data_IF_325500889343
#
_entry.id   IF_325500889343
#
_cell.length_a   1.000
_cell.length_b   1.000
_cell.length_c   1.000
_cell.angle_alpha   90.00
_cell.angle_beta   90.00
_cell.angle_gamma   90.00
#
_symmetry.space_group_name_H-M   'P 1'
#
loop_
_entity.id
_entity.type
_entity.pdbx_description
1 polymer ?
#
# COMPACT_ATOMS: atom_id res chain seq x y z
N UNK A 1 -52.53 -29.65 -37.73
CA UNK A 1 -51.74 -30.29 -38.26
C UNK A 1 -51.13 -29.70 -38.83
N UNK A 2 -50.21 -29.27 -38.41
CA UNK A 2 -49.17 -29.51 -38.39
C UNK A 2 -48.03 -28.11 -38.01
N UNK A 3 -47.48 -28.58 -36.82
CA UNK A 3 -45.95 -28.34 -36.30
C UNK A 3 -44.86 -28.28 -36.71
N UNK A 4 -44.49 -27.28 -37.18
CA UNK A 4 -42.97 -26.93 -37.38
C UNK A 4 -41.61 -26.55 -36.82
N UNK A 5 -41.41 -26.66 -35.41
CA UNK A 5 -40.86 -25.83 -35.07
C UNK A 5 -39.06 -26.00 -35.17
N UNK A 6 -38.42 -25.24 -35.38
CA UNK A 6 -37.00 -25.44 -35.62
C UNK A 6 -36.74 -25.28 -33.82
N UNK A 7 -36.22 -26.03 -34.08
CA UNK A 7 -35.05 -25.66 -32.38
C UNK A 7 -33.57 -25.75 -32.51
N UNK A 8 -33.29 -24.61 -32.73
CA UNK A 8 -32.14 -24.10 -32.36
C UNK A 8 -31.14 -24.39 -30.98
N UNK A 9 -31.22 -25.95 -31.56
CA UNK A 9 -30.45 -26.10 -29.63
C UNK A 9 -29.04 -24.91 -29.85
N UNK A 10 -29.20 -23.83 -29.01
CA UNK A 10 -28.47 -23.43 -28.11
C UNK A 10 -27.55 -24.24 -27.19
N UNK A 11 -26.37 -24.81 -27.40
CA UNK A 11 -25.07 -25.30 -26.87
C UNK A 11 -25.25 -23.82 -25.64
N UNK A 12 -25.75 -23.94 -24.56
CA UNK A 12 -25.20 -23.04 -23.65
C UNK A 12 -23.19 -23.55 -22.78
N UNK A 13 -23.06 -22.71 -24.02
CA UNK A 13 -21.36 -23.00 -23.31
C UNK A 13 -21.72 -21.86 -22.27
N UNK A 14 -21.69 -22.47 -20.95
CA UNK A 14 -21.28 -21.65 -19.90
C UNK A 14 -20.16 -20.71 -19.44
N UNK A 15 -20.48 -19.41 -20.07
CA UNK A 15 -19.15 -18.59 -19.76
C UNK A 15 -19.43 -18.66 -17.97
N UNK A 16 -18.09 -19.17 -18.01
CA UNK A 16 -17.46 -19.59 -16.37
C UNK A 16 -17.24 -18.05 -16.23
N UNK A 17 -18.07 -17.55 -15.26
CA UNK A 17 -18.24 -16.23 -14.81
C UNK A 17 -16.65 -15.73 -14.11
N UNK A 18 -16.39 -14.33 -13.82
CA UNK A 18 -15.48 -14.14 -13.37
C UNK A 18 -15.08 -14.69 -11.68
N UNK A 19 -14.31 -15.67 -11.34
CA UNK A 19 -14.11 -15.05 -9.78
C UNK A 19 -13.45 -14.22 -9.27
N UNK A 20 -13.77 -13.71 -8.18
CA UNK A 20 -13.58 -12.91 -7.55
C UNK A 20 -12.56 -12.75 -5.96
N UNK A 21 -11.74 -12.34 -6.40
CA UNK A 21 -10.12 -12.38 -5.15
C UNK A 21 -10.82 -11.18 -4.16
N UNK A 22 -10.85 -10.77 -2.87
CA UNK A 22 -11.28 -10.10 -2.13
C UNK A 22 -9.54 -10.32 -1.13
N UNK A 23 -9.79 -9.19 0.20
CA UNK A 23 -8.65 -9.32 0.89
C UNK A 23 -8.60 -8.24 2.45
N UNK A 24 -8.50 -8.67 3.41
CA UNK A 24 -8.28 -7.84 4.28
C UNK A 24 -6.72 -8.06 4.82
N UNK A 25 -6.16 -7.15 5.86
CA UNK A 25 -5.23 -6.51 6.30
C UNK A 25 -5.70 -6.77 7.97
N UNK A 26 -4.52 -7.20 8.63
CA UNK A 26 -4.87 -6.82 10.30
C UNK A 26 -5.31 -5.66 10.89
N UNK A 27 -6.18 -5.02 11.78
CA UNK A 27 -6.64 -3.49 11.72
C UNK A 27 -6.21 -2.82 12.24
N UNK A 28 -4.60 -3.02 12.70
CA UNK A 28 -3.62 -2.31 13.73
C UNK A 28 -2.05 -1.44 11.88
N UNK A 29 -2.60 -2.18 10.92
CA UNK A 29 -1.80 -2.08 9.84
C UNK A 29 -1.89 -0.80 9.29
N UNK A 30 -1.30 -0.02 9.18
CA UNK A 30 -1.28 1.25 8.53
C UNK A 30 -1.28 1.45 6.85
N UNK A 31 -1.60 2.36 6.13
CA UNK A 31 -1.91 2.56 5.13
C UNK A 31 -0.46 1.88 4.13
N UNK A 32 0.64 2.34 4.60
CA UNK A 32 1.75 2.06 3.64
C UNK A 32 2.26 0.16 3.63
N UNK A 33 2.00 -0.41 4.74
CA UNK A 33 1.75 -2.19 5.01
C UNK A 33 0.95 -2.28 3.71
N UNK A 34 -0.16 -2.00 3.74
CA UNK A 34 -1.66 -1.92 3.26
C UNK A 34 -1.47 -2.20 1.89
N UNK A 35 -0.72 -1.10 1.65
CA UNK A 35 -0.08 -1.10 0.01
C UNK A 35 1.55 -2.02 -0.22
N UNK A 36 2.35 -2.62 0.64
CA UNK A 36 2.64 -3.77 0.52
C UNK A 36 1.82 -4.71 0.27
N UNK A 37 1.24 -4.85 1.58
CA UNK A 37 0.13 -6.68 1.42
C UNK A 37 -0.74 -6.52 0.08
N UNK A 38 -0.79 -5.13 -0.78
CA UNK A 38 -1.46 -5.14 -2.42
C UNK A 38 -0.66 -6.31 -3.13
N UNK A 39 0.59 -5.95 -2.84
CA UNK A 39 1.24 -6.03 -4.28
C UNK A 39 1.91 -7.53 -4.19
N UNK A 40 1.53 -8.22 -2.38
CA UNK A 40 1.71 -9.96 -2.35
C UNK A 40 0.11 -10.38 -3.34
N UNK A 41 -0.70 -9.88 -2.96
CA UNK A 41 -2.52 -10.42 -3.05
C UNK A 41 -1.93 -10.27 -5.01
N UNK A 42 -1.88 -9.22 -5.71
CA UNK A 42 -1.24 -8.90 -6.88
C UNK A 42 -0.78 -10.02 -7.41
N UNK A 43 0.46 -10.43 -6.46
CA UNK A 43 1.44 -11.98 -6.97
C UNK A 43 0.50 -12.97 -7.13
N UNK A 44 -0.06 -13.20 -5.97
CA UNK A 44 -1.16 -14.63 -6.12
C UNK A 44 -1.78 -14.32 -7.24
N UNK A 45 -2.91 -12.87 -7.69
CA UNK A 45 -3.82 -13.47 -8.76
C UNK A 45 -3.42 -13.49 -10.10
N UNK A 46 -1.77 -12.75 -10.40
CA UNK A 46 -1.13 -13.51 -11.59
C UNK A 46 -0.89 -14.77 -11.60
N UNK A 47 -0.51 -14.99 -10.33
CA UNK A 47 -0.47 -16.79 -10.41
C UNK A 47 -1.96 -17.51 -11.05
N UNK A 48 -2.95 -17.22 -10.29
CA UNK A 48 -4.33 -17.43 -10.80
C UNK A 48 -4.65 -17.49 -12.14
N UNK A 49 -4.40 -16.12 -12.67
CA UNK A 49 -4.38 -15.84 -14.27
C UNK A 49 -4.12 -16.57 -14.85
N UNK A 50 -3.09 -17.59 -14.72
CA UNK A 50 -2.54 -18.33 -15.36
C UNK A 50 -3.64 -19.88 -15.77
N UNK A 51 -4.63 -19.65 -14.93
CA UNK A 51 -5.39 -21.12 -15.05
C UNK A 51 -6.86 -20.99 -15.07
N UNK A 52 -7.17 -19.35 -14.35
CA UNK A 52 -8.96 -19.42 -14.24
C UNK A 52 -8.66 -17.06 -14.63
N UNK A 53 -10.08 -17.17 -15.12
CA UNK A 53 -10.41 -15.74 -14.89
C UNK A 53 -10.63 -15.48 -13.52
N UNK A 54 -9.66 -14.28 -13.43
CA UNK A 54 -10.14 -13.75 -11.59
C UNK A 54 -9.92 -12.28 -11.58
N UNK A 55 -10.51 -11.57 -10.93
CA UNK A 55 -10.63 -10.39 -10.82
C UNK A 55 -9.97 -9.83 -8.99
N UNK A 56 -9.22 -9.01 -8.91
CA UNK A 56 -8.80 -9.06 -7.86
C UNK A 56 -10.44 -7.71 -7.24
N UNK A 57 -10.53 -7.52 -6.07
CA UNK A 57 -11.43 -6.60 -5.63
C UNK A 57 -10.87 -5.87 -4.92
N UNK A 58 -10.68 -4.49 -4.87
CA UNK A 58 -9.96 -3.13 -3.81
C UNK A 58 -10.69 -3.22 -2.54
N UNK A 59 -10.24 -3.71 -1.75
CA UNK A 59 -10.70 -3.59 0.06
C UNK A 59 -10.63 -2.06 0.36
N UNK A 60 -11.94 -1.23 0.60
CA UNK A 60 -12.04 -0.06 0.67
C UNK A 60 -11.20 -0.01 2.07
N UNK A 61 -10.41 1.52 1.93
CA UNK A 61 -10.52 1.80 2.47
C UNK A 61 -10.83 2.90 4.24
N UNK A 62 -10.43 2.22 5.35
CA UNK A 62 -10.95 2.38 6.55
C UNK A 62 -10.38 2.40 7.81
N UNK A 63 -10.71 3.37 8.43
CA UNK A 63 -10.16 3.09 10.17
C UNK A 63 -9.05 2.62 10.45
N UNK A 64 -8.29 3.17 10.36
CA UNK A 64 -6.88 2.84 10.22
C UNK A 64 -6.03 3.53 11.31
N UNK A 65 -5.38 2.45 12.21
CA UNK A 65 -5.05 3.24 13.51
C UNK A 65 -3.66 4.53 13.47
N UNK A 66 -3.48 4.50 12.45
CA UNK A 66 -2.77 5.79 12.24
C UNK A 66 -3.35 7.15 11.57
N UNK A 67 -4.48 7.10 11.62
CA UNK A 67 -5.42 8.74 10.92
C UNK A 67 -5.58 9.29 11.62
N UNK A 68 -5.27 10.25 11.53
CA UNK A 68 -4.35 11.35 12.40
C UNK A 68 -5.73 12.37 12.58
N UNK A 69 -7.17 12.70 11.80
CA UNK A 69 -8.12 12.99 11.93
C UNK A 69 -9.23 12.24 12.56
N UNK A 70 -9.80 12.08 13.96
CA UNK A 70 -10.53 11.17 14.27
C UNK A 70 -12.20 12.62 13.95
N UNK A 71 -12.26 13.49 13.44
CA UNK A 71 -13.57 14.64 13.33
C UNK A 71 -13.75 14.19 11.62
N UNK A 72 -12.96 13.32 11.69
CA UNK A 72 -13.81 12.96 9.75
C UNK A 72 -14.08 11.98 9.95
N UNK A 73 -15.24 11.70 9.06
CA UNK A 73 -15.74 9.94 8.96
C UNK A 73 -14.79 9.49 7.53
N UNK A 74 -13.88 8.49 8.19
CA UNK A 74 -12.91 8.03 7.03
C UNK A 74 -13.46 6.24 7.20
N UNK A 75 -14.30 6.37 6.29
CA UNK A 75 -14.25 4.68 6.30
C UNK A 75 -15.41 4.65 5.02
N UNK A 76 -14.82 3.14 4.36
CA UNK A 76 -15.73 2.67 3.06
C UNK A 76 -14.96 4.05 1.74
N UNK A 77 -13.54 4.04 1.42
CA UNK A 77 -13.05 5.10 0.75
C UNK A 77 -12.50 4.48 -0.61
N UNK A 78 -12.93 4.84 -2.19
CA UNK A 78 -12.84 3.76 -2.93
C UNK A 78 -11.31 4.27 -2.83
N UNK A 79 -10.48 3.31 -3.76
CA UNK A 79 -9.31 3.08 -4.40
C UNK A 79 -8.64 4.57 -5.41
N UNK A 80 -9.86 4.61 -6.35
CA UNK A 80 -9.96 5.54 -6.67
C UNK A 80 -9.31 6.58 -6.08
N UNK A 81 -9.95 7.62 -5.09
CA UNK A 81 -9.63 8.55 -3.89
C UNK A 81 -7.90 8.71 -3.55
N UNK A 82 -7.38 7.46 -3.84
CA UNK A 82 -5.62 7.72 -3.56
C UNK A 82 -4.65 7.17 -5.09
N UNK A 83 -5.36 6.11 -5.67
CA UNK A 83 -4.39 5.77 -7.21
C UNK A 83 -5.87 6.10 -8.53
N UNK A 84 -4.53 5.47 -9.66
CA UNK A 84 -5.50 5.79 -10.48
C UNK A 84 -5.51 4.55 -10.79
N UNK A 85 -6.76 3.78 -10.80
CA UNK A 85 -7.69 2.30 -11.56
C UNK A 85 -7.18 1.81 -12.70
N UNK A 86 -7.03 2.74 -14.14
CA UNK A 86 -6.43 2.68 -15.25
C UNK A 86 -4.99 2.45 -15.10
N UNK A 87 -4.33 3.02 -14.30
CA UNK A 87 -3.20 2.34 -14.00
C UNK A 87 -2.60 0.89 -13.41
N UNK A 88 -3.42 0.33 -12.33
CA UNK A 88 -3.62 -0.87 -11.81
C UNK A 88 -4.23 -1.65 -12.98
N UNK A 89 -5.08 -1.36 -13.37
CA UNK A 89 -6.19 -2.55 -14.61
C UNK A 89 -4.90 -2.70 -15.81
N UNK A 90 -3.87 -1.69 -16.01
CA UNK A 90 -2.79 -2.50 -16.96
C UNK A 90 -2.02 -3.48 -16.23
N UNK A 91 -1.77 -3.67 -14.90
CA UNK A 91 -1.34 -4.58 -14.77
C UNK A 91 -1.66 -6.01 -14.31
N UNK A 92 -2.98 -5.95 -13.18
CA UNK A 92 -3.97 -6.96 -13.55
C UNK A 92 -6.20 -6.55 -13.44
N UNK A 93 -6.21 -7.42 -13.74
CA UNK A 93 -8.01 -7.18 -13.31
C UNK A 93 -8.30 -6.44 -11.94
N UNK A 94 -8.28 -5.19 -11.89
CA UNK A 94 -9.14 -4.55 -10.63
C UNK A 94 -10.65 -4.10 -10.95
N UNK A 95 -11.34 -4.46 -9.81
CA UNK A 95 -12.80 -3.48 -9.71
C UNK A 95 -12.56 -2.91 -7.72
N UNK A 96 -13.55 -1.98 -7.74
CA UNK A 96 -13.64 -1.47 -6.25
C UNK A 96 -15.02 -2.36 -5.98
N UNK A 97 -14.83 -1.98 -4.69
CA UNK A 97 -15.70 -3.49 -4.01
C UNK A 97 -17.15 -2.66 -3.91
N UNK A 98 -17.64 -1.96 -4.32
CA UNK A 98 -19.01 -1.66 -5.09
C UNK A 98 -19.28 -2.05 -5.81
N UNK A 99 -18.26 -2.40 -7.21
CA UNK A 99 -18.90 -2.58 -8.72
C UNK A 99 -19.00 -4.38 -8.39
N UNK A 100 -18.01 -4.82 -7.38
CA UNK A 100 -18.54 -6.36 -7.09
C UNK A 100 -19.69 -6.52 -6.43
N UNK A 101 -20.19 -5.93 -5.73
CA UNK A 101 -21.48 -5.97 -5.02
C UNK A 101 -22.43 -5.80 -6.29
N UNK A 102 -22.34 -5.11 -7.80
CA UNK A 102 -23.09 -4.91 -8.41
C UNK A 102 -22.91 -6.09 -9.34
N UNK A 103 -21.90 -6.68 -9.46
CA UNK A 103 -21.49 -7.49 -10.62
C UNK A 103 -22.00 -8.96 -9.99
N UNK A 104 -21.66 -9.54 -8.78
CA UNK A 104 -21.84 -10.45 -7.91
C UNK A 104 -23.53 -10.70 -7.79
N UNK A 105 -24.08 -9.98 -7.75
CA UNK A 105 -25.75 -9.52 -7.35
C UNK A 105 -25.79 -9.85 -6.00
N UNK A 106 -25.46 -9.04 -5.48
CA UNK A 106 -25.14 -9.03 -4.28
C UNK A 106 -23.55 -8.57 -2.94
N UNK A 107 -23.92 -8.33 -2.01
CA UNK A 107 -22.70 -8.15 -1.13
C UNK A 107 -22.20 -9.47 -0.59
N UNK A 108 -22.43 -10.55 -0.90
CA UNK A 108 -22.30 -11.79 -0.48
C UNK A 108 -21.25 -12.48 -0.74
N UNK A 109 -19.92 -12.90 -0.22
CA UNK A 109 -18.59 -13.38 -0.10
C UNK A 109 -18.53 -14.85 -0.02
N UNK A 110 -18.74 -16.02 -0.76
CA UNK A 110 -18.83 -17.15 -0.70
C UNK A 110 -17.88 -17.95 0.41
N UNK A 111 -16.63 -17.59 0.14
CA UNK A 111 -15.70 -18.47 1.13
C UNK A 111 -15.05 -17.31 1.99
N UNK A 112 -14.84 -17.38 2.79
CA UNK A 112 -13.54 -16.06 3.86
C UNK A 112 -12.58 -17.28 4.55
N UNK A 113 -11.31 -17.62 4.13
CA UNK A 113 -10.05 -17.48 4.76
C UNK A 113 -9.93 -17.04 5.45
N UNK A 114 -9.80 -17.02 7.06
CA UNK A 114 -9.00 -16.43 7.81
C UNK A 114 -7.07 -16.60 8.12
N UNK A 115 -6.25 -16.15 7.38
CA UNK A 115 -5.13 -16.35 7.26
C UNK A 115 -4.36 -16.91 8.71
N UNK A 116 -3.83 -17.91 9.24
CA UNK A 116 -2.98 -17.67 10.84
C UNK A 116 -1.33 -18.44 10.60
N UNK A 117 -0.45 -18.28 11.49
CA UNK A 117 0.28 -19.12 11.50
C UNK A 117 -0.12 -20.37 11.68
N UNK A 118 0.90 -21.25 12.03
CA UNK A 118 1.15 -22.72 12.55
C UNK A 118 1.29 -23.08 13.33
N UNK A 119 0.01 -23.19 14.49
CA UNK A 119 0.14 -22.90 16.15
C UNK A 119 1.22 -23.96 16.69
N UNK A 120 1.53 -24.70 15.60
CA UNK A 120 3.06 -25.42 16.40
C UNK A 120 4.14 -24.68 16.42
N UNK A 121 4.25 -23.56 15.43
CA UNK A 121 5.19 -23.05 14.97
C UNK A 121 6.13 -23.46 13.96
N UNK A 122 7.35 -23.66 13.77
CA UNK A 122 8.66 -23.68 12.99
C UNK A 122 9.74 -24.46 14.42
N UNK A 123 10.74 -25.25 13.82
CA UNK A 123 11.99 -25.25 14.12
C UNK A 123 13.17 -24.73 13.38
N UNK A 124 14.16 -23.79 14.26
CA UNK A 124 15.13 -23.30 13.55
C UNK A 124 15.70 -24.41 12.30
N UNK A 125 15.95 -23.87 11.12
CA UNK A 125 16.31 -24.81 10.19
C UNK A 125 15.21 -25.14 9.28
N UNK A 126 13.88 -25.68 9.36
CA UNK A 126 13.05 -26.53 9.08
C UNK A 126 12.20 -25.27 8.30
N UNK A 127 11.92 -24.31 8.22
CA UNK A 127 11.20 -23.60 7.44
C UNK A 127 11.00 -24.37 6.06
N UNK A 128 9.83 -24.37 5.51
CA UNK A 128 9.25 -24.74 4.63
C UNK A 128 7.88 -23.62 4.02
N UNK A 129 7.69 -23.59 2.83
CA UNK A 129 5.96 -23.32 2.23
C UNK A 129 4.90 -24.02 2.24
N UNK A 130 4.42 -23.83 2.79
CA UNK A 130 2.86 -24.81 3.13
C UNK A 130 1.94 -24.02 3.43
N UNK A 131 0.26 -24.97 3.63
CA UNK A 131 -0.46 -24.17 3.77
C UNK A 131 -1.74 -25.68 3.68
N UNK A 132 -2.30 -24.97 5.19
CA UNK A 132 -3.27 -26.07 5.19
C UNK A 132 -4.48 -25.68 5.79
N UNK A 133 -5.98 -26.38 5.64
CA UNK A 133 -6.90 -26.14 6.61
C UNK A 133 -6.43 -26.38 8.01
N UNK A 134 -6.48 -25.46 8.65
CA UNK A 134 -6.62 -26.17 10.34
C UNK A 134 -7.76 -25.50 11.26
N UNK A 135 -7.87 -25.90 12.52
CA UNK A 135 -8.59 -25.12 13.35
C UNK A 135 -8.35 -23.60 13.91
N UNK A 136 -9.25 -22.86 13.77
CA UNK A 136 -9.22 -21.14 13.98
C UNK A 136 -8.41 -21.24 15.20
N UNK A 137 -7.20 -20.47 15.30
CA UNK A 137 -6.30 -20.46 17.11
C UNK A 137 -6.87 -19.16 17.66
N UNK A 138 -7.50 -18.24 17.45
CA UNK A 138 -7.52 -17.27 17.67
C UNK A 138 -9.51 -17.05 17.56
N UNK A 139 -10.30 -16.50 18.90
CA UNK A 139 -11.50 -15.83 18.46
C UNK A 139 -12.09 -15.85 17.27
N UNK A 140 -12.65 -15.89 16.03
CA UNK A 140 -13.02 -15.30 15.11
C UNK A 140 -13.68 -14.08 15.30
N UNK A 141 -13.68 -12.90 14.66
CA UNK A 141 -14.34 -12.01 14.55
C UNK A 141 -15.34 -12.37 13.71
N UNK A 142 -16.07 -13.13 12.76
CA UNK A 142 -17.00 -13.03 12.60
C UNK A 142 -17.80 -14.07 13.08
N UNK A 143 -19.30 -13.87 12.99
CA UNK A 143 -20.69 -14.77 13.99
C UNK A 143 -21.68 -14.77 12.80
N UNK A 144 -21.93 -15.95 13.31
CA UNK A 144 -23.22 -15.71 12.43
C UNK A 144 -24.52 -15.13 12.97
N UNK A 145 -25.60 -14.77 12.07
CA UNK A 145 -26.36 -14.50 12.31
C UNK A 145 -27.79 -15.20 11.70
N UNK A 146 -28.84 -14.54 12.17
CA UNK A 146 -30.24 -15.70 12.23
C UNK A 146 -30.65 -15.91 11.27
N UNK A 147 -30.03 -15.70 9.76
CA UNK A 147 -30.14 -17.12 8.88
C UNK A 147 -29.05 -17.23 8.11
N UNK A 148 -27.92 -17.93 9.44
CA UNK A 148 -26.39 -18.64 9.15
C UNK A 148 -25.63 -17.92 8.48
N UNK A 149 -25.64 -17.00 8.09
CA UNK A 149 -24.77 -16.17 7.45
C UNK A 149 -23.76 -15.18 8.34
N UNK A 150 -22.48 -15.31 8.34
CA UNK A 150 -21.51 -14.57 8.80
C UNK A 150 -21.38 -13.61 8.63
N UNK A 151 -21.74 -12.47 9.83
CA UNK A 151 -21.15 -10.88 9.86
C UNK A 151 -19.76 -10.88 10.71
N UNK A 152 -19.36 -9.59 9.67
CA UNK A 152 -17.79 -9.16 10.37
C UNK A 152 -17.46 -7.92 9.98
N UNK A 153 -16.28 -7.58 10.11
CA UNK A 153 -15.92 -6.18 9.88
C UNK A 153 -16.27 -5.37 8.35
N UNK A 154 -15.80 -6.40 7.38
CA UNK A 154 -16.20 -6.24 5.81
C UNK A 154 -15.99 -4.85 5.66
N UNK A 155 -14.69 -3.71 5.55
CA UNK A 155 -14.52 -2.58 5.67
C UNK A 155 -15.25 -1.40 5.85
N UNK A 156 -16.25 -2.03 6.59
CA UNK A 156 -17.56 -1.42 7.62
C UNK A 156 -18.69 -1.08 6.83
N UNK A 157 -18.85 -1.88 5.64
CA UNK A 157 -19.77 -2.51 5.07
C UNK A 157 -20.71 -3.81 5.95
N UNK A 158 -22.03 -2.83 6.59
CA UNK A 158 -22.76 -3.76 7.23
C UNK A 158 -23.61 -5.06 6.89
N UNK A 159 -24.41 -4.08 5.73
CA UNK A 159 -24.95 -5.52 4.59
C UNK A 159 -23.94 -6.52 4.12
N UNK A 160 -22.52 -6.61 4.42
CA UNK A 160 -21.95 -7.72 3.83
C UNK A 160 -22.03 -9.24 4.34
N UNK A 161 -22.18 -10.14 4.13
CA UNK A 161 -22.53 -11.38 4.77
C UNK A 161 -21.21 -12.66 4.10
N UNK A 162 -20.82 -13.36 4.66
CA UNK A 162 -19.94 -14.47 4.33
C UNK A 162 -21.09 -15.63 4.44
N UNK A 163 -20.64 -16.70 3.12
CA UNK A 163 -21.36 -17.90 3.58
C UNK A 163 -21.19 -18.84 4.28
N UNK A 164 -19.50 -19.23 3.76
CA UNK A 164 -18.45 -19.40 4.72
C UNK A 164 -17.17 -18.92 5.57
N UNK A 165 -17.04 -19.67 6.98
CA UNK A 165 -15.90 -18.97 7.26
C UNK A 165 -15.01 -20.31 7.81
N UNK A 166 -13.66 -20.23 7.48
CA UNK A 166 -12.67 -21.13 7.78
C UNK A 166 -11.37 -20.58 7.79
N UNK A 167 -10.20 -21.10 8.53
CA UNK A 167 -8.97 -20.72 8.90
C UNK A 167 -7.71 -21.52 7.76
N UNK A 168 -6.63 -20.87 7.34
CA UNK A 168 -5.93 -21.47 6.95
C UNK A 168 -4.66 -21.16 7.60
N UNK A 169 -3.92 -22.26 7.86
CA UNK A 169 -2.03 -22.21 8.98
C UNK A 169 -1.65 -21.68 7.02
N UNK A 170 -0.80 -20.68 6.75
CA UNK A 170 0.36 -20.64 6.47
C UNK A 170 1.54 -20.39 6.55
N UNK A 171 2.74 -20.79 6.10
CA UNK A 171 4.29 -20.41 5.72
C UNK A 171 4.58 -20.48 4.31
N UNK A 172 4.72 -19.23 3.79
CA UNK A 172 5.42 -18.96 2.17
C UNK A 172 4.79 -17.53 1.90
N UNK A 173 4.97 -17.39 0.74
CA UNK A 173 4.65 -16.40 -0.50
C UNK A 173 3.22 -16.62 -0.52
N UNK A 174 2.65 -15.44 -1.43
CA UNK A 174 1.27 -15.20 -1.66
C UNK A 174 1.12 -16.22 -2.51
N UNK A 175 1.47 -16.88 -3.52
CA UNK A 175 1.50 -17.60 -4.52
C UNK A 175 0.94 -18.86 -3.71
N UNK A 176 1.67 -19.37 -2.69
CA UNK A 176 1.02 -20.62 -1.91
C UNK A 176 -0.11 -21.00 -1.58
N UNK A 177 -0.84 -19.83 -1.84
CA UNK A 177 -2.69 -20.19 -1.72
C UNK A 177 -3.18 -20.01 -3.15
N UNK A 178 -2.69 -20.16 -4.32
CA UNK A 178 -3.25 -20.91 -5.69
C UNK A 178 -3.73 -21.96 -5.76
N UNK A 179 -3.29 -23.13 -4.58
CA UNK A 179 -3.69 -24.92 -4.99
C UNK A 179 -4.92 -24.90 -4.40
N UNK A 180 -4.74 -24.21 -3.13
CA UNK A 180 -6.56 -23.83 -2.98
C UNK A 180 -7.24 -23.17 -3.48
N UNK A 181 -7.17 -22.28 -3.42
CA UNK A 181 -8.35 -21.63 -4.42
C UNK A 181 -8.68 -21.99 -5.93
N UNK A 182 -7.72 -22.91 -6.59
CA UNK A 182 -7.73 -23.34 -7.80
C UNK A 182 -8.41 -25.13 -7.62
N UNK A 183 -7.95 -25.34 -6.79
CA UNK A 183 -8.98 -26.74 -6.38
C UNK A 183 -9.53 -27.50 -5.63
N UNK A 184 -9.59 -26.45 -3.98
CA UNK A 184 -10.07 -27.29 -3.39
C UNK A 184 -11.40 -26.66 -2.68
N UNK A 185 -11.68 -24.82 -3.79
CA UNK A 185 -13.00 -24.28 -3.64
C UNK A 185 -13.44 -23.98 -5.45
N UNK A 186 -14.74 -24.24 -5.26
CA UNK A 186 -15.73 -23.99 -6.50
C UNK A 186 -15.97 -22.50 -6.29
N UNK A 187 -15.74 -21.72 -5.40
CA UNK A 187 -16.13 -20.62 -4.95
C UNK A 187 -16.16 -19.18 -5.86
N UNK A 188 -17.30 -18.68 -5.83
CA UNK A 188 -16.89 -17.66 -6.85
C UNK A 188 -16.07 -16.19 -6.53
N UNK A 189 -16.66 -15.97 -5.29
CA UNK A 189 -16.26 -15.08 -4.81
C UNK A 189 -15.19 -15.11 -2.86
N UNK A 190 -14.05 -15.35 -3.12
CA UNK A 190 -13.09 -15.31 -2.33
C UNK A 190 -12.56 -14.69 -1.60
N UNK A 191 -12.41 -14.25 -0.32
CA UNK A 191 -11.63 -13.43 1.18
C UNK A 191 -10.83 -14.03 1.51
N UNK A 192 -9.62 -13.18 1.24
CA UNK A 192 -8.39 -13.73 2.36
C UNK A 192 -8.08 -12.48 3.53
N UNK A 193 -8.62 -12.98 4.29
CA UNK A 193 -8.47 -12.08 6.19
C UNK A 193 -6.72 -12.76 6.33
N UNK A 194 -6.87 -11.06 7.01
CA UNK A 194 -5.16 -11.42 7.84
C UNK A 194 -4.23 -11.52 6.48
N UNK A 195 -3.88 -10.90 5.76
CA UNK A 195 -3.10 -11.41 4.17
C UNK A 195 -1.68 -10.66 4.62
N UNK A 196 -1.87 -10.02 5.43
CA UNK A 196 0.29 -9.41 6.05
C UNK A 196 0.59 -10.75 6.25
N UNK A 197 0.09 -12.04 6.87
CA UNK A 197 0.83 -13.24 6.56
C UNK A 197 1.21 -14.14 5.86
N UNK A 198 0.93 -13.38 4.52
CA UNK A 198 1.75 -13.89 3.50
C UNK A 198 2.87 -12.96 2.87
N UNK A 199 4.02 -13.50 2.78
CA UNK A 199 5.22 -13.47 1.69
C UNK A 199 5.05 -12.48 0.51
N UNK A 200 6.25 -11.67 0.04
CA UNK A 200 6.29 -11.49 -1.32
C UNK A 200 6.97 -13.11 -2.24
N UNK A 201 6.22 -13.20 -3.28
CA UNK A 201 6.59 -14.18 -4.02
C UNK A 201 8.68 -13.77 -4.65
N UNK A 202 8.66 -12.71 -5.24
CA UNK A 202 10.26 -12.64 -4.85
C UNK A 202 10.37 -11.02 -5.48
N UNK A 203 10.79 -10.86 -3.70
CA UNK A 203 10.88 -9.32 -3.43
C UNK A 203 12.04 -8.40 -4.60
N UNK A 204 11.65 -7.20 -5.07
CA UNK A 204 12.69 -6.64 -5.85
C UNK A 204 12.09 -6.77 -7.61
N UNK A 205 12.51 -8.21 -7.38
CA UNK A 205 11.77 -8.91 -8.99
C UNK A 205 11.16 -8.13 -9.64
N UNK A 206 11.10 -8.61 -11.26
CA UNK A 206 10.44 -8.08 -12.60
C UNK A 206 8.80 -7.59 -11.66
N UNK A 207 8.15 -8.91 -11.59
CA UNK A 207 7.03 -9.16 -11.17
C UNK A 207 6.19 -7.83 -9.79
N UNK A 208 7.29 -7.92 -8.98
CA UNK A 208 7.37 -7.07 -7.73
C UNK A 208 7.33 -5.52 -8.57
N UNK A 209 8.15 -5.37 -9.37
CA UNK A 209 8.13 -3.70 -9.45
C UNK A 209 7.35 -3.26 -10.34
N UNK A 210 6.70 -4.47 -11.71
CA UNK A 210 5.69 -3.86 -12.27
C UNK A 210 4.42 -3.99 -11.37
N UNK A 211 4.46 -4.73 -10.30
CA UNK A 211 2.58 -4.43 -9.50
C UNK A 211 2.70 -2.99 -9.07
N UNK A 212 4.18 -2.65 -8.14
CA UNK A 212 4.80 -1.27 -7.60
C UNK A 212 4.68 -0.37 -8.49
N UNK A 213 5.01 0.11 -9.97
CA UNK A 213 4.76 0.89 -10.93
C UNK A 213 3.53 1.19 -11.04
N UNK A 214 2.57 -0.02 -11.14
CA UNK A 214 1.13 0.10 -11.22
C UNK A 214 0.46 1.20 -10.48
N UNK A 215 1.20 1.50 -8.77
CA UNK A 215 0.21 2.26 -8.45
C UNK A 215 0.48 3.62 -8.16
N UNK A 216 0.55 4.06 -9.47
CA UNK A 216 0.57 5.44 -9.62
C UNK A 216 -0.75 6.11 -8.87
N UNK A 217 -0.21 7.13 -8.10
CA UNK A 217 -1.16 8.05 -7.10
C UNK A 217 -2.29 9.16 -7.92
N UNK A 218 -3.06 9.16 -7.45
CA UNK A 218 -4.30 9.56 -8.29
C UNK A 218 -4.49 10.91 -8.56
N UNK A 219 -4.18 11.32 -9.88
CA UNK A 219 -3.82 12.47 -10.49
C UNK A 219 -4.26 14.03 -9.73
N UNK A 220 -5.28 14.16 -9.47
CA UNK A 220 -5.47 15.31 -8.40
C UNK A 220 -4.67 14.94 -7.05
N UNK A 221 -4.22 14.24 -6.63
CA UNK A 221 -2.81 14.14 -5.48
C UNK A 221 -1.67 14.54 -5.90
N UNK A 222 -1.44 13.83 -7.35
CA UNK A 222 -0.22 14.53 -7.84
C UNK A 222 -0.05 15.78 -8.43
N UNK A 223 -0.47 16.49 -8.47
CA UNK A 223 -1.34 18.01 -9.23
C UNK A 223 -1.24 19.20 -7.79
N UNK A 224 -1.71 18.83 -7.24
CA UNK A 224 -1.41 19.26 -5.31
C UNK A 224 -0.36 19.72 -4.81
N UNK A 225 0.17 18.22 -5.17
CA UNK A 225 1.48 18.11 -4.71
C UNK A 225 2.71 18.84 -5.41
N UNK A 226 2.43 19.09 -7.22
CA UNK A 226 2.94 19.67 -8.03
C UNK A 226 2.92 20.91 -7.74
N UNK A 227 1.70 21.60 -7.15
CA UNK A 227 1.73 23.02 -7.34
C UNK A 227 2.30 23.40 -5.56
N UNK A 228 1.86 22.40 -4.79
CA UNK A 228 2.93 23.18 -4.11
C UNK A 228 4.46 22.89 -4.31
N UNK A 229 5.07 22.09 -4.62
CA UNK A 229 6.38 21.71 -5.40
C UNK A 229 7.02 23.74 -5.83
N UNK A 230 6.13 23.94 -6.66
CA UNK A 230 6.70 24.93 -7.49
C UNK A 230 6.48 25.96 -6.65
N UNK A 231 5.40 26.49 -5.70
CA UNK A 231 4.53 27.48 -5.12
C UNK A 231 6.12 27.89 -3.38
N UNK A 232 6.53 26.51 -3.16
CA UNK A 232 7.05 26.36 -2.15
C UNK A 232 8.49 26.14 -1.95
N UNK A 233 8.79 25.31 -3.10
CA UNK A 233 9.98 24.69 -3.01
C UNK A 233 10.80 24.94 -4.61
N UNK A 234 10.36 25.65 -5.26
CA UNK A 234 10.93 26.21 -6.35
C UNK A 234 11.64 24.69 -7.37
N UNK A 235 9.89 24.24 -7.37
CA UNK A 235 10.28 22.70 -7.94
C UNK A 235 9.55 22.60 -9.08
N UNK A 236 9.98 21.35 -10.31
CA UNK A 236 9.46 21.52 -11.61
C UNK A 236 9.48 20.62 -11.95
N UNK A 237 8.83 19.59 -12.39
CA UNK A 237 9.54 18.39 -12.82
C UNK A 237 10.36 18.51 -14.66
N UNK A 238 10.10 19.72 -14.92
CA UNK A 238 11.33 20.16 -16.15
C UNK A 238 12.59 20.73 -15.69
N UNK A 239 12.77 21.53 -14.16
CA UNK A 239 14.13 22.07 -14.11
C UNK A 239 14.19 20.79 -13.03
N UNK A 240 14.09 19.88 -12.15
CA UNK A 240 14.05 18.48 -11.56
C UNK A 240 14.60 17.40 -12.02
N UNK A 241 14.32 17.82 -13.65
CA UNK A 241 14.68 16.35 -14.70
C UNK A 241 13.91 14.84 -14.25
N UNK A 242 12.36 15.49 -13.31
CA UNK A 242 11.69 13.96 -12.82
C UNK A 242 10.55 14.04 -13.63
N UNK A 243 10.79 14.29 -15.13
CA UNK A 243 9.91 13.69 -15.84
C UNK A 243 8.92 12.70 -15.98
N UNK A 244 7.43 12.56 -15.83
CA UNK A 244 6.72 11.86 -15.75
C UNK A 244 6.37 11.01 -16.97
N UNK A 245 5.78 9.74 -17.30
CA UNK A 245 4.33 9.20 -18.22
C UNK A 245 3.35 8.95 -17.37
N UNK A 246 2.36 9.47 -17.64
CA UNK A 246 0.81 8.67 -17.59
C UNK A 246 0.73 7.77 -17.75
N UNK A 247 1.49 6.65 -18.87
CA UNK A 247 1.68 5.15 -19.08
C UNK A 247 2.62 4.74 -18.46
N UNK A 248 2.33 4.53 -17.24
CA UNK A 248 3.43 3.87 -16.46
C UNK A 248 4.68 2.39 -17.00
N UNK A 249 3.75 1.96 -18.26
CA UNK A 249 4.44 0.93 -18.96
C UNK A 249 5.35 1.42 -19.65
N UNK A 250 5.49 2.34 -20.19
CA UNK A 250 6.40 3.60 -21.00
C UNK A 250 7.63 3.95 -20.01
N UNK A 251 7.21 4.39 -18.62
CA UNK A 251 7.96 5.28 -17.87
C UNK A 251 9.70 4.09 -18.03
N UNK A 252 10.58 4.41 -18.91
CA UNK A 252 11.65 3.65 -17.85
C UNK A 252 12.87 4.72 -18.14
N UNK A 253 13.64 4.78 -16.89
CA UNK A 253 14.29 5.50 -16.70
C UNK A 253 15.74 5.21 -16.28
N UNK A 254 16.20 5.70 -16.45
CA UNK A 254 18.08 5.78 -16.70
C UNK A 254 18.35 5.57 -14.81
N UNK A 255 18.99 5.14 -14.17
CA UNK A 255 19.00 5.54 -12.77
C UNK A 255 20.05 6.37 -12.42
N UNK A 256 19.65 7.29 -12.11
CA UNK A 256 20.73 8.65 -11.55
C UNK A 256 20.68 9.55 -12.67
N UNK A 257 19.39 9.59 -13.06
CA UNK A 257 19.15 11.08 -14.29
C UNK A 257 18.30 11.78 -13.37
N UNK A 258 17.47 11.47 -12.70
CA UNK A 258 16.69 12.50 -11.79
C UNK A 258 17.59 13.30 -11.21
N UNK A 259 17.48 14.87 -11.31
CA UNK A 259 18.18 15.70 -10.35
C UNK A 259 17.26 15.76 -8.98
N UNK A 260 16.09 16.21 -8.89
CA UNK A 260 14.98 16.54 -7.69
C UNK A 260 15.38 18.00 -7.81
N UNK A 261 14.01 18.26 -6.73
CA UNK A 261 14.11 20.50 -6.65
C UNK A 261 15.00 20.69 -5.49
N UNK A 262 15.38 21.68 -5.45
CA UNK A 262 16.43 22.27 -4.90
C UNK A 262 15.78 22.37 -3.43
N UNK A 263 14.74 21.66 -2.46
CA UNK A 263 15.22 21.04 -1.24
C UNK A 263 15.72 19.95 -0.46
N UNK A 264 15.58 19.56 0.79
CA UNK A 264 16.01 18.30 1.30
C UNK A 264 14.33 18.05 1.63
N UNK A 265 14.23 16.68 1.44
CA UNK A 265 13.01 15.78 1.67
C UNK A 265 13.12 15.06 3.03
N UNK A 266 12.72 15.37 4.16
CA UNK A 266 12.71 14.45 5.24
C UNK A 266 11.28 13.57 5.87
N UNK A 267 11.43 12.24 5.93
CA UNK A 267 10.44 12.09 6.62
C UNK A 267 10.73 11.40 8.25
N UNK A 268 10.10 12.26 8.88
CA UNK A 268 10.27 11.92 10.65
C UNK A 268 9.28 11.47 11.02
N UNK A 269 9.39 10.41 11.11
CA UNK A 269 8.01 9.24 12.45
C UNK A 269 8.69 9.69 13.42
N UNK A 270 7.55 9.99 14.48
CA UNK A 270 7.59 9.96 15.80
C UNK A 270 6.40 9.34 16.80
N UNK A 271 5.09 9.27 16.47
CA UNK A 271 4.42 9.24 17.49
C UNK A 271 4.71 7.26 18.07
N UNK A 272 4.31 6.65 17.54
CA UNK A 272 4.41 5.06 18.45
C UNK A 272 5.82 4.61 18.13
N UNK A 273 6.81 5.15 17.55
CA UNK A 273 8.26 5.26 16.83
C UNK A 273 9.28 5.22 18.59
N UNK A 274 8.35 6.67 18.75
CA UNK A 274 9.12 7.45 19.87
C UNK A 274 9.01 5.99 21.55
N UNK A 275 8.10 5.17 21.25
CA UNK A 275 8.39 4.21 22.31
C UNK A 275 8.62 2.68 21.76
N UNK A 276 8.35 2.48 20.50
CA UNK A 276 8.77 1.07 20.00
C UNK A 276 10.25 0.94 19.57
N UNK A 277 10.84 2.13 19.04
CA UNK A 277 12.29 2.78 18.33
C UNK A 277 13.04 3.07 18.78
N UNK A 278 13.25 3.66 19.66
CA UNK A 278 14.21 4.47 20.94
C UNK A 278 15.04 4.72 20.16
N UNK A 279 16.05 2.99 20.10
CA UNK A 279 17.24 3.53 19.54
C UNK A 279 17.83 3.68 18.55
N UNK A 280 16.74 3.37 17.21
CA UNK A 280 16.88 3.59 16.28
C UNK A 280 16.60 4.88 15.43
N UNK A 281 15.83 6.06 16.07
CA UNK A 281 14.70 7.13 15.70
C UNK A 281 15.97 8.30 16.62
N UNK A 282 16.33 9.27 15.91
CA UNK A 282 17.20 10.32 16.18
C UNK A 282 15.76 11.33 17.72
N UNK A 283 16.50 11.75 18.72
CA UNK A 283 15.64 12.82 19.54
C UNK A 283 15.41 14.04 18.17
N UNK A 284 14.43 15.00 18.62
CA UNK A 284 14.50 16.33 17.64
C UNK A 284 15.88 17.35 17.48
N UNK A 285 16.23 17.13 18.51
CA UNK A 285 17.68 18.06 18.35
C UNK A 285 18.88 17.13 17.28
N UNK A 286 18.49 15.80 17.08
CA UNK A 286 19.67 14.82 16.66
C UNK A 286 19.21 14.75 15.06
N UNK A 287 17.87 15.15 14.68
CA UNK A 287 17.36 15.16 13.65
C UNK A 287 17.78 16.55 12.98
N UNK A 288 17.18 17.75 13.48
CA UNK A 288 17.87 19.33 13.28
C UNK A 288 19.54 18.96 12.77
N UNK A 289 20.18 18.47 13.75
CA UNK A 289 21.47 18.88 13.54
C UNK A 289 21.96 18.33 12.28
N UNK A 290 21.29 16.58 12.12
CA UNK A 290 21.25 15.56 10.26
C UNK A 290 21.11 16.03 9.68
N UNK A 291 19.64 17.13 9.75
CA UNK A 291 19.19 18.06 8.89
C UNK A 291 20.21 19.23 7.83
N UNK A 292 20.68 19.91 9.12
CA UNK A 292 21.76 21.38 8.59
C UNK A 292 22.86 20.32 7.86
N UNK A 293 23.50 19.72 8.47
CA UNK A 293 24.58 19.06 8.09
C UNK A 293 24.13 18.25 6.28
N UNK A 294 22.93 18.20 5.98
CA UNK A 294 22.83 17.37 4.88
C UNK A 294 22.54 19.09 4.07
N UNK A 295 22.05 20.17 4.23
CA UNK A 295 21.56 21.28 4.01
C UNK A 295 22.71 21.48 3.24
N UNK A 296 23.91 21.76 4.14
CA UNK A 296 25.56 22.50 3.67
C UNK A 296 26.00 21.22 3.17
N UNK A 297 25.92 20.33 2.94
CA UNK A 297 26.47 18.88 2.22
C UNK A 297 25.98 19.13 0.64
N UNK A 298 24.88 19.18 0.50
CA UNK A 298 23.99 19.54 -0.93
C UNK A 298 23.80 20.80 -1.50
N UNK A 299 24.48 21.85 -0.23
CA UNK A 299 24.41 23.22 -0.88
C UNK A 299 22.62 23.65 -0.97
N UNK A 300 21.77 23.10 -0.01
CA UNK A 300 20.22 23.04 0.04
C UNK A 300 19.95 24.03 0.94
N UNK A 301 18.99 24.86 0.46
CA UNK A 301 18.81 26.30 1.13
C UNK A 301 17.02 25.86 2.31
N UNK A 302 16.32 24.81 1.32
CA UNK A 302 14.99 24.45 1.98
C UNK A 302 14.75 23.04 2.37
N UNK A 303 14.19 23.02 3.51
CA UNK A 303 13.52 21.57 3.68
C UNK A 303 12.07 21.32 3.98
N UNK A 304 11.71 19.89 3.02
CA UNK A 304 10.27 19.89 2.89
C UNK A 304 9.90 18.65 4.22
N UNK A 305 9.22 18.74 5.22
CA UNK A 305 9.06 18.13 6.25
C UNK A 305 7.83 17.26 6.50
N UNK A 306 7.70 15.81 5.90
CA UNK A 306 6.38 14.96 6.22
C UNK A 306 6.53 14.31 7.41
N UNK A 307 6.01 14.60 8.63
CA UNK A 307 5.82 13.73 9.97
C UNK A 307 4.17 13.88 10.34
N UNK A 308 4.67 13.01 11.64
CA UNK A 308 3.10 12.70 12.25
C UNK A 308 3.85 13.02 13.44
N UNK A 309 4.37 13.78 13.68
CA UNK A 309 4.77 14.65 15.30
C UNK A 309 3.25 15.32 15.50
N UNK A 310 3.65 15.59 16.94
CA UNK A 310 2.11 16.33 17.64
C UNK A 310 2.80 17.61 17.21
N UNK A 311 1.47 18.74 17.73
CA UNK A 311 1.72 19.96 17.37
C UNK A 311 2.93 20.67 18.60
N UNK A 312 3.03 20.54 19.11
CA UNK A 312 4.26 20.70 20.21
C UNK A 312 5.26 20.85 19.81
N UNK A 313 6.00 19.57 19.21
CA UNK A 313 7.12 19.01 18.50
C UNK A 313 7.03 19.61 17.29
N UNK A 314 6.01 20.08 16.47
CA UNK A 314 6.38 20.21 15.64
C UNK A 314 6.54 22.01 15.24
N UNK A 315 6.11 22.99 16.64
CA UNK A 315 6.06 24.38 16.87
C UNK A 315 7.53 24.33 17.40
N UNK A 316 8.40 23.01 17.89
CA UNK A 316 9.80 23.05 18.28
C UNK A 316 10.45 23.01 17.22
N UNK A 317 10.56 22.04 16.30
CA UNK A 317 10.66 21.78 14.96
C UNK A 317 10.98 22.76 14.15
N UNK A 318 9.51 24.14 13.71
CA UNK A 318 9.71 25.47 13.46
C UNK A 318 10.77 26.22 13.97
N UNK A 319 10.92 26.49 15.63
CA UNK A 319 11.48 27.37 15.99
C UNK A 319 13.81 26.70 15.56
N UNK A 320 13.43 25.85 15.79
CA UNK A 320 14.63 25.23 15.30
C UNK A 320 15.47 24.95 14.02
N UNK A 321 14.15 24.91 13.11
CA UNK A 321 14.88 24.96 11.41
C UNK A 321 13.45 25.91 10.95
N UNK A 322 13.68 27.26 11.07
CA UNK A 322 12.79 27.99 10.13
C UNK A 322 13.02 27.89 8.85
N UNK A 323 13.96 27.40 8.05
CA UNK A 323 13.45 26.99 6.53
C UNK A 323 12.92 25.94 6.23
N UNK A 324 12.30 25.50 7.43
CA UNK A 324 11.68 24.03 6.94
C UNK A 324 10.08 24.37 6.74
N UNK A 325 9.58 23.95 5.54
CA UNK A 325 8.46 24.18 4.80
C UNK A 325 7.74 22.62 4.83
N UNK A 326 6.27 22.69 5.60
CA UNK A 326 5.66 21.68 5.35
C UNK A 326 3.83 21.96 4.80
N UNK A 327 3.49 20.47 4.27
CA UNK A 327 2.21 20.70 3.25
C UNK A 327 0.97 21.03 5.11
N UNK A 328 0.72 21.40 5.00
CA UNK A 328 -0.02 22.21 5.91
C UNK A 328 -2.01 22.40 5.30
N UNK A 329 -2.64 21.26 5.31
CA UNK A 329 -3.74 21.77 4.71
C UNK A 329 -5.11 22.13 5.42
N UNK A 330 -5.93 23.08 4.73
CA UNK A 330 -6.85 23.79 5.08
C UNK A 330 -8.34 22.30 5.78
N UNK A 331 -9.03 22.96 6.20
CA UNK A 331 -9.81 21.53 6.84
C UNK A 331 -10.87 21.08 5.68
N UNK A 332 -11.25 21.34 4.61
CA UNK A 332 -11.58 21.52 3.28
C UNK A 332 -10.67 20.49 2.99
N UNK A 333 -9.59 20.77 2.37
CA UNK A 333 -8.06 20.29 1.65
C UNK A 333 -8.61 18.52 2.65
N UNK A 334 -8.64 18.39 4.05
CA UNK A 334 -8.23 17.32 4.98
C UNK A 334 -9.83 16.57 4.53
N UNK A 335 -10.55 17.29 4.65
CA UNK A 335 -11.87 16.73 3.97
C UNK A 335 -12.09 16.05 3.20
N UNK A 336 -11.39 16.58 2.19
CA UNK A 336 -11.54 16.19 0.08
C UNK A 336 -10.57 14.86 0.42
N UNK A 337 -9.47 15.20 0.93
CA UNK A 337 -8.03 14.53 0.11
C UNK A 337 -8.20 12.79 1.33
N UNK A 338 -8.54 13.34 2.63
CA UNK A 338 -8.51 12.45 3.84
C UNK A 338 -7.49 11.79 4.17
N UNK A 339 -6.66 11.53 5.11
CA UNK A 339 -5.16 11.14 5.96
C UNK A 339 -4.44 10.26 4.85
N UNK A 340 -5.32 9.50 4.21
CA UNK A 340 -4.61 8.71 2.81
C UNK A 340 -4.06 9.68 1.97
N UNK A 341 -4.79 10.77 1.23
CA UNK A 341 -4.39 11.72 0.40
C UNK A 341 -3.81 12.85 0.86
N UNK A 342 -3.44 12.80 2.45
CA UNK A 342 -2.65 13.66 2.67
C UNK A 342 -0.78 12.98 2.75
N UNK A 343 -1.16 11.86 3.33
CA UNK A 343 -0.02 10.63 2.66
C UNK A 343 0.85 10.83 1.60
N UNK A 344 0.11 10.69 0.68
CA UNK A 344 0.21 10.82 -0.79
C UNK A 344 1.11 11.58 -0.41
N UNK A 345 0.46 12.99 -0.42
CA UNK A 345 0.76 14.07 -0.82
C UNK A 345 2.41 14.16 -0.46
N UNK A 346 2.54 14.47 0.74
CA UNK A 346 3.72 14.18 1.45
C UNK A 346 4.95 13.27 0.73
N UNK A 347 4.12 12.05 0.57
CA UNK A 347 5.16 11.07 -0.13
C UNK A 347 5.61 11.54 -1.54
N UNK A 348 4.75 12.31 -2.17
CA UNK A 348 4.88 12.56 -3.88
C UNK A 348 5.83 13.48 -3.58
N UNK A 349 6.25 15.02 -2.81
CA UNK A 349 6.54 16.43 -2.35
C UNK A 349 7.73 15.11 -1.92
N UNK A 350 8.33 14.34 -1.24
CA UNK A 350 9.08 13.68 -0.58
C UNK A 350 10.68 13.43 -1.67
N UNK A 351 9.74 12.35 -2.53
CA UNK A 351 9.94 11.91 -3.59
C UNK A 351 10.53 12.71 -4.59
N UNK A 352 10.18 13.84 -4.64
CA UNK A 352 10.97 14.89 -6.02
C UNK A 352 11.89 15.96 -5.41
N UNK A 353 12.22 15.13 -4.05
CA UNK A 353 13.42 16.16 -3.25
C UNK A 353 15.19 15.95 -4.38
N UNK A 354 16.10 16.79 -4.31
CA UNK A 354 17.16 16.28 -4.71
C UNK A 354 17.94 15.62 -3.61
N UNK A 355 17.37 15.22 -2.26
CA UNK A 355 17.78 14.37 -1.47
C UNK A 355 16.78 14.00 -0.41
N UNK A 356 17.02 12.47 -0.07
CA UNK A 356 15.89 12.17 0.79
C UNK A 356 16.75 12.03 1.94
N UNK A 357 15.76 11.68 2.74
CA UNK A 357 16.20 11.10 4.26
C UNK A 357 14.79 10.39 5.45
N UNK A 358 14.54 9.27 5.57
CA UNK A 358 13.62 8.48 5.91
C UNK A 358 14.10 7.80 7.38
N UNK A 359 12.84 7.69 8.40
CA UNK A 359 13.08 7.05 9.61
C UNK A 359 13.14 5.19 9.44
N UNK A 360 14.47 4.93 10.33
CA UNK A 360 14.12 3.42 10.43
C UNK A 360 13.04 2.88 10.28
N UNK A 361 13.22 2.12 9.21
CA UNK A 361 11.82 0.65 9.40
C UNK A 361 10.49 1.31 9.02
N UNK A 362 10.41 2.25 8.83
CA UNK A 362 9.00 2.59 8.44
C UNK A 362 8.72 2.45 6.57
N UNK A 363 7.53 1.87 7.00
CA UNK A 363 6.69 1.56 5.57
C UNK A 363 6.46 2.74 4.47
N UNK A 364 6.62 3.94 5.91
CA UNK A 364 6.19 5.54 4.85
C UNK A 364 7.15 5.81 3.97
N UNK A 365 8.38 5.85 4.45
CA UNK A 365 9.73 5.73 4.10
C UNK A 365 10.14 5.11 2.92
N UNK A 366 9.83 3.36 2.86
CA UNK A 366 9.98 2.18 2.03
C UNK A 366 9.08 2.71 1.04
N UNK A 367 7.85 3.43 0.88
CA UNK A 367 7.02 3.74 -0.45
C UNK A 367 7.52 4.87 -1.08
N UNK A 368 8.26 5.96 -0.21
CA UNK A 368 9.26 6.81 -1.17
C UNK A 368 10.47 6.76 -1.26
N UNK A 369 11.72 5.55 -0.80
CA UNK A 369 12.02 5.29 -1.46
C UNK A 369 11.98 4.00 -3.00
N UNK A 370 10.96 3.66 -2.95
CA UNK A 370 10.53 3.17 -4.37
C UNK A 370 10.12 4.15 -5.15
N UNK A 371 9.34 5.24 -4.95
CA UNK A 371 8.77 6.08 -6.00
C UNK A 371 10.03 7.04 -6.15
N UNK A 372 11.15 7.31 -5.60
CA UNK A 372 12.21 7.58 -6.22
C UNK A 372 13.12 6.75 -6.71
N UNK A 373 13.43 5.76 -6.96
CA UNK A 373 13.58 4.47 -7.90
C UNK A 373 12.78 4.09 -9.22
N UNK A 374 11.31 4.58 -9.03
CA UNK A 374 10.67 5.00 -10.07
C UNK A 374 10.93 5.96 -10.74
N UNK A 375 11.14 7.22 -10.36
CA UNK A 375 11.71 8.38 -10.93
C UNK A 375 12.70 8.39 -11.25
N UNK A 376 13.79 7.49 -11.21
CA UNK A 376 15.07 7.32 -11.38
C UNK A 376 16.24 7.78 -11.05
N UNK A 377 16.10 7.99 -9.52
CA UNK A 377 16.75 9.24 -8.98
C UNK A 377 17.86 8.43 -8.57
N UNK A 378 19.57 8.85 -7.93
CA UNK A 378 20.46 8.09 -7.70
C UNK A 378 20.32 7.48 -6.30
N UNK A 379 20.68 6.30 -5.78
CA UNK A 379 20.64 5.81 -5.26
C UNK A 379 20.87 6.05 -4.04
N UNK A 380 22.07 6.91 -3.72
CA UNK A 380 23.00 7.45 -2.75
C UNK A 380 21.94 8.67 -2.21
N UNK A 381 20.94 8.98 -2.97
CA UNK A 381 19.85 10.13 -2.44
C UNK A 381 18.58 9.76 -1.73
N UNK A 382 18.98 8.49 -1.42
CA UNK A 382 17.32 8.05 -1.77
C UNK A 382 17.35 6.80 -0.58
N UNK A 383 18.50 6.08 -0.28
CA UNK A 383 18.00 5.05 0.62
C UNK A 383 19.33 5.43 2.01
N UNK A 384 18.32 6.59 2.37
CA UNK A 384 19.26 6.83 3.91
C UNK A 384 17.64 6.93 5.07
N UNK A 385 18.64 6.96 6.22
CA UNK A 385 17.67 7.43 7.33
C UNK A 385 18.43 8.07 8.45
N UNK A 386 17.75 8.61 9.21
CA UNK A 386 17.95 8.69 10.77
C UNK A 386 18.91 8.12 11.73
N UNK A 387 19.79 8.60 12.13
CA UNK A 387 20.28 7.45 12.88
C UNK A 387 20.03 7.56 14.61
N UNK A 388 19.62 7.10 15.37
CA UNK A 388 19.64 6.83 16.48
C UNK A 388 21.12 7.46 17.57
N UNK A 389 20.44 8.19 18.50
CA UNK A 389 21.91 8.83 19.10
C UNK A 389 22.81 8.13 19.24
N UNK A 390 22.20 6.85 20.17
CA UNK A 390 23.32 6.10 20.83
C UNK A 390 23.49 4.20 19.44
N UNK A 391 23.41 4.99 18.65
CA UNK A 391 23.26 3.56 17.87
C UNK A 391 24.70 3.92 17.13
N UNK A 392 25.50 2.52 17.77
CA UNK A 392 26.34 2.18 17.06
C UNK A 392 26.68 2.12 15.83
N UNK A 393 25.61 1.42 15.12
CA UNK A 393 25.94 0.73 13.61
C UNK A 393 24.42 0.91 13.43
N UNK A 394 24.27 2.60 12.04
CA UNK A 394 22.92 2.29 11.82
C UNK A 394 23.15 2.15 10.79
N UNK A 395 22.75 0.83 10.00
CA UNK A 395 22.69 0.35 9.00
C UNK A 395 21.78 1.17 8.27
N UNK A 396 21.60 1.25 7.10
CA UNK A 396 21.57 2.36 6.05
C UNK A 396 20.35 1.26 5.23
N UNK A 397 19.01 1.99 4.83
CA UNK A 397 18.01 0.83 4.04
C UNK A 397 18.62 0.16 3.21
N UNK A 398 18.47 -1.27 2.78
CA UNK A 398 18.79 -1.74 1.65
C UNK A 398 18.36 -1.31 0.08
N UNK A 399 19.37 -1.09 -1.08
CA UNK A 399 18.63 -0.60 -1.95
C UNK A 399 18.26 -1.60 -2.93
N UNK A 400 16.97 -1.47 -2.96
CA UNK A 400 16.02 -2.93 -3.78
C UNK A 400 15.93 -2.02 -5.18
N UNK A 401 16.93 -2.50 -6.21
CA UNK A 401 17.16 -1.82 -7.38
C UNK A 401 15.66 -1.89 -8.39
N UNK A 402 15.26 -1.08 -9.54
CA UNK A 402 14.00 -1.34 -10.06
C UNK A 402 14.70 -2.50 -11.30
N UNK A 403 14.02 -3.43 -11.75
CA UNK A 403 13.53 -4.56 -13.04
C UNK A 403 12.61 -4.03 -13.54
N UNK A 404 12.84 -3.82 -15.18
CA UNK A 404 12.28 -3.22 -16.25
C UNK A 404 11.62 -4.69 -17.08
#
# INVERSE_FOLDING_TARGET
MDCVICLATSTTQSQSGNRYLLYDVNPPEGFNLRRDVYVRIASLLKTLLKSENWVLVLPPWGRLYHWQSPDILQVRIPWSAFFDLSSLNKNIPVIEYEQFIAESGGPFIEQVYVLQGYAEGWKEGTWEEKIDERPCIDQLMYSKDKHEYYRGWFWGYEETRGLNVSCLSVQGSASIVAPILLKNTSAQSVMLDRAENLLHDHYGGKDYWNTRRSMVFAKHLRVVGDEFRNKYLQSTDEADRTHYNEDWTQMKVKTGTALGGPYLGVHLRRKDFIWGHREDVPTLQGAVKKIRSLLDMHKLEKVFLATDAVEEEVELLKKLLPEMVRFEPTWEELELYKDGGMAVIDQWICAHARYFIGTSVSTFSFRIHEEREILGFDPKTTYNRFCGEKEKNCEQPTHWKIVY
#
